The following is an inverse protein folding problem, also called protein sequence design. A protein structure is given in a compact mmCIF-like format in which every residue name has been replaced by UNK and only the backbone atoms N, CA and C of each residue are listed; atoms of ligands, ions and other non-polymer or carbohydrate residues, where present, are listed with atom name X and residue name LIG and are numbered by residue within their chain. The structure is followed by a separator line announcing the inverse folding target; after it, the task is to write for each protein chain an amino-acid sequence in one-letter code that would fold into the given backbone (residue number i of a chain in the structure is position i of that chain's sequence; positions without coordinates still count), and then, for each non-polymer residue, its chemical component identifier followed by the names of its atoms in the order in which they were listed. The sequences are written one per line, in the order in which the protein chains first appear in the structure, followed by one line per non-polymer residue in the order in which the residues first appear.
data_IF_312086430314
#
_entry.id   IF_312086430314
#
_cell.length_a   1.000
_cell.length_b   1.000
_cell.length_c   1.000
_cell.angle_alpha   90.00
_cell.angle_beta   90.00
_cell.angle_gamma   90.00
#
_symmetry.space_group_name_H-M   'P 1'
#
loop_
_entity.id
_entity.type
_entity.pdbx_description
1 polymer ?
#
# COMPACT_ATOMS: atom_id res chain seq x y z
N UNK A 1 11.32 4.89 4.82
CA UNK A 1 9.83 4.72 3.72
C UNK A 1 9.23 4.06 4.27
N UNK A 2 8.37 3.89 3.97
CA UNK A 2 6.65 3.36 4.85
C UNK A 2 5.83 2.51 3.64
N UNK A 3 6.76 2.31 2.53
CA UNK A 3 6.29 1.85 1.21
C UNK A 3 6.95 1.10 0.16
N UNK A 4 6.67 0.20 -0.49
CA UNK A 4 7.80 -0.56 -0.98
C UNK A 4 8.13 -2.17 -0.03
N UNK A 5 7.08 -2.24 0.91
CA UNK A 5 7.52 -3.40 1.19
C UNK A 5 6.85 -4.66 0.52
N UNK A 6 6.68 -4.76 -0.02
CA UNK A 6 6.15 -6.51 -1.00
C UNK A 6 6.23 -5.33 -2.28
N UNK A 7 6.23 -6.35 -3.45
CA UNK A 7 6.19 -6.41 -4.89
C UNK A 7 6.16 -6.94 -5.90
N UNK A 8 6.27 -7.02 -7.06
CA UNK A 8 6.55 -8.16 -8.31
C UNK A 8 8.09 -8.84 -7.76
N UNK A 9 8.52 -8.60 -7.36
CA UNK A 9 9.94 -9.26 -7.03
C UNK A 9 9.31 -10.58 -5.96
N UNK A 10 8.57 -10.78 -5.28
CA UNK A 10 7.90 -11.66 -4.85
C UNK A 10 7.04 -12.60 -5.41
N UNK A 11 7.36 -13.96 -5.44
CA UNK A 11 6.67 -14.83 -5.94
C UNK A 11 5.19 -15.19 -5.92
N UNK A 12 4.11 -14.44 -4.58
CA UNK A 12 3.50 -14.03 -3.88
C UNK A 12 2.72 -12.34 -3.91
N UNK A 13 1.50 -12.43 -4.17
CA UNK A 13 0.87 -10.93 -3.84
C UNK A 13 1.25 -10.46 -2.17
N UNK A 14 1.59 -9.35 -2.53
CA UNK A 14 1.77 -8.92 -1.07
C UNK A 14 1.44 -6.96 -1.00
N UNK A 15 1.05 -6.14 0.19
CA UNK A 15 0.76 -4.98 -0.03
C UNK A 15 1.86 -3.89 -0.43
N UNK A 16 1.57 -2.90 -1.00
CA UNK A 16 2.57 -1.51 -0.73
C UNK A 16 3.15 -1.16 -0.18
N UNK A 17 2.20 -0.76 0.93
CA UNK A 17 2.68 -0.08 2.20
C UNK A 17 1.06 -0.58 3.35
N UNK A 18 1.51 -1.69 4.08
CA UNK A 18 -0.11 -2.08 4.67
C UNK A 18 0.58 -1.30 6.44
N UNK A 19 -0.52 -1.10 7.36
CA UNK A 19 -0.82 -0.36 8.25
C UNK A 19 0.01 -1.34 9.60
N UNK A 20 -0.65 -2.67 9.15
CA UNK A 20 -0.30 -3.84 10.30
C UNK A 20 0.17 -4.87 9.51
N UNK A 21 0.76 -5.63 10.63
CA UNK A 21 1.23 -6.85 9.60
C UNK A 21 0.17 -7.95 9.92
N UNK A 22 -0.07 -9.15 8.95
CA UNK A 22 -0.84 -10.42 8.46
C UNK A 22 -0.26 -11.66 9.15
N UNK A 23 -1.53 -12.30 9.86
CA UNK A 23 -0.70 -13.94 9.63
C UNK A 23 -0.71 -14.55 8.47
N UNK A 24 -0.59 -14.17 7.25
CA UNK A 24 0.07 -14.66 6.27
C UNK A 24 1.86 -14.55 6.23
N UNK A 25 2.11 -13.28 7.00
CA UNK A 25 3.35 -12.95 6.84
C UNK A 25 4.75 -13.83 7.65
N UNK A 26 5.99 -14.27 7.03
CA UNK A 26 6.50 -14.91 7.97
C UNK A 26 7.74 -14.16 7.68
N UNK A 27 9.14 -14.77 8.43
CA UNK A 27 10.27 -14.59 8.94
C UNK A 27 10.84 -12.60 8.75
N UNK A 28 11.52 -12.60 8.34
CA UNK A 28 11.92 -10.35 8.46
C UNK A 28 10.22 -10.08 7.77
N UNK A 29 9.44 -10.32 7.24
CA UNK A 29 7.71 -9.56 6.78
C UNK A 29 7.20 -9.53 7.59
N UNK A 30 7.45 -10.34 8.94
CA UNK A 30 6.30 -9.87 10.06
C UNK A 30 6.59 -8.10 10.42
N UNK A 31 8.00 -7.66 10.61
CA UNK A 31 8.05 -6.28 10.00
C UNK A 31 8.18 -5.51 9.32
N UNK A 32 7.73 -6.19 7.85
CA UNK A 32 7.36 -5.17 6.41
C UNK A 32 5.97 -4.61 6.73
N UNK A 33 5.86 -3.78 8.17
CA UNK A 33 4.31 -2.94 8.00
C UNK A 33 4.73 -1.09 8.55
N UNK A 34 3.95 -0.74 8.51
CA UNK A 34 3.83 0.82 9.11
C UNK A 34 4.22 0.50 10.78
N UNK A 35 3.73 0.02 10.61
CA UNK A 35 3.14 -0.20 12.87
C UNK A 35 4.94 -0.26 13.34
N UNK A 36 5.39 -1.63 12.38
CA UNK A 36 6.42 -2.31 13.23
C UNK A 36 7.64 -0.81 13.05
N UNK A 37 7.74 -0.45 11.48
CA UNK A 37 8.78 0.74 11.13
C UNK A 37 8.63 2.10 12.24
N UNK A 38 7.52 2.21 12.34
CA UNK A 38 7.25 3.36 13.32
C UNK A 38 8.42 3.32 14.86
N UNK A 39 7.78 1.72 15.60
CA UNK A 39 8.23 1.01 16.56
C UNK A 39 9.84 1.15 16.66
N UNK A 40 10.04 0.53 15.45
CA UNK A 40 11.46 0.59 15.61
C UNK A 40 12.49 1.72 15.09
N UNK A 41 12.04 2.54 14.50
CA UNK A 41 12.77 4.12 14.91
C UNK A 41 12.69 5.30 15.85
N UNK A 42 11.28 4.58 16.58
CA UNK A 42 11.36 5.39 17.86
C UNK A 42 11.99 4.39 19.39
N UNK A 43 12.02 3.29 19.19
CA UNK A 43 12.43 2.36 20.03
C UNK A 43 14.61 2.59 20.05
N UNK A 44 15.03 2.95 18.47
CA UNK A 44 16.26 3.82 18.47
C UNK A 44 16.76 5.21 18.55
N UNK A 45 15.25 5.69 19.66
CA UNK A 45 15.44 6.83 20.05
C UNK A 45 15.58 8.01 19.31
N UNK A 46 14.68 7.72 17.94
CA UNK A 46 14.16 8.96 16.80
C UNK A 46 13.52 10.18 17.70
N UNK A 47 13.44 11.13 18.05
CA UNK A 47 12.15 12.07 18.09
C UNK A 47 11.06 11.81 17.11
N UNK A 48 9.41 11.48 17.89
CA UNK A 48 8.80 11.31 17.73
C UNK A 48 8.47 12.65 15.98
N UNK A 49 8.30 13.54 16.64
CA UNK A 49 8.07 14.80 16.33
C UNK A 49 9.23 15.43 14.96
N UNK A 50 10.05 14.47 14.85
CA UNK A 50 10.80 14.45 13.39
C UNK A 50 10.92 13.46 12.58
N UNK A 51 9.91 12.26 12.97
CA UNK A 51 9.52 11.34 11.97
C UNK A 51 8.58 11.64 10.82
N UNK A 52 8.58 11.50 9.52
CA UNK A 52 7.52 11.79 8.75
C UNK A 52 6.59 10.40 8.33
N UNK A 53 5.62 10.37 8.56
CA UNK A 53 4.76 9.17 7.71
C UNK A 53 4.74 9.19 6.17
N UNK A 54 5.46 8.14 5.35
CA UNK A 54 5.24 8.26 4.00
C UNK A 54 3.63 7.04 3.61
N UNK A 55 3.35 8.30 2.52
CA UNK A 55 1.71 7.70 1.93
C UNK A 55 2.02 7.59 0.57
N UNK A 56 2.17 6.27 -0.12
CA UNK A 56 2.07 6.23 -1.45
C UNK A 56 1.01 6.43 -2.08
N UNK A 57 0.95 7.33 -3.34
CA UNK A 57 -0.03 7.47 -4.08
C UNK A 57 -0.06 6.67 -5.87
N UNK A 58 0.42 5.57 -5.18
CA UNK A 58 0.50 4.13 -6.25
C UNK A 58 0.58 2.88 -5.61
N UNK A 59 0.09 1.85 -6.54
CA UNK A 59 0.09 0.79 -6.08
C UNK A 59 1.46 -0.48 -6.98
N UNK A 60 1.46 -1.35 -6.15
CA UNK A 60 2.34 -2.75 -6.61
C UNK A 60 1.06 -3.63 -6.95
N UNK A 61 1.95 -3.63 -8.42
CA UNK A 61 0.99 -4.73 -9.11
C UNK A 61 1.54 -6.31 -9.35
N UNK A 62 0.85 -7.21 -9.31
CA UNK A 62 1.21 -8.39 -9.92
C UNK A 62 0.38 -9.59 -10.78
N UNK A 63 0.84 -10.33 -11.65
CA UNK A 63 0.53 -11.30 -12.43
C UNK A 63 -0.09 -12.27 -11.58
N UNK A 64 -0.87 -12.59 -11.38
CA UNK A 64 -1.45 -14.10 -10.47
C UNK A 64 -1.48 -15.26 -11.00
N UNK A 65 -0.87 -16.02 -10.74
CA UNK A 65 -0.64 -17.65 -11.47
C UNK A 65 -1.65 -18.65 -11.23
N UNK A 66 -2.35 -18.49 -10.19
CA UNK A 66 -3.72 -19.32 -10.09
C UNK A 66 -5.44 -18.68 -9.96
N UNK A 67 -6.02 -19.34 -9.46
CA UNK A 67 -7.26 -18.81 -9.51
C UNK A 67 -7.40 -17.72 -7.56
N UNK A 68 -6.51 -18.38 -6.98
CA UNK A 68 -6.65 -17.30 -6.01
C UNK A 68 -6.17 -15.92 -5.99
N UNK A 69 -6.67 -14.90 -5.52
CA UNK A 69 -6.83 -13.53 -5.31
C UNK A 69 -6.53 -12.88 -4.39
N UNK A 70 -6.26 -13.47 -2.98
CA UNK A 70 -6.34 -12.61 -2.01
C UNK A 70 -4.83 -12.46 -1.99
N UNK A 71 -4.24 -12.12 -0.43
CA UNK A 71 -3.15 -11.40 -0.05
C UNK A 71 -2.55 -13.15 -0.03
N UNK A 72 -1.18 -13.02 -0.53
CA UNK A 72 -0.19 -14.33 -0.16
C UNK A 72 -0.60 -15.34 -1.65
N UNK A 73 -1.55 -14.95 -2.28
CA UNK A 73 -1.61 -15.41 -3.50
C UNK A 73 -0.48 -15.60 -4.61
N UNK A 74 -0.48 -16.96 -5.27
CA UNK A 74 0.63 -17.06 -6.01
C UNK A 74 0.70 -15.97 -7.05
N UNK A 75 1.77 -15.31 -7.67
CA UNK A 75 1.96 -14.58 -8.48
C UNK A 75 3.39 -15.34 -9.25
N UNK A 76 3.31 -14.66 -10.91
CA UNK A 76 4.63 -14.87 -11.41
C UNK A 76 4.90 -13.39 -12.30
N UNK A 77 5.38 -12.86 -11.72
CA UNK A 77 6.50 -11.21 -11.95
C UNK A 77 4.91 -10.20 -11.85
N UNK A 78 5.50 -8.97 -12.60
CA UNK A 78 4.19 -7.29 -12.52
C UNK A 78 3.44 -7.54 -13.36
N UNK A 79 2.21 -7.12 -12.40
CA UNK A 79 1.00 -6.91 -13.74
C UNK A 79 1.69 -6.26 -15.26
N UNK A 80 0.56 -6.14 -16.25
CA UNK A 80 1.16 -5.10 -17.04
C UNK A 80 1.40 -3.72 -16.80
N UNK A 81 2.66 -2.85 -17.76
CA UNK A 81 2.68 -1.29 -17.83
C UNK A 81 1.18 -0.81 -17.31
N UNK A 82 0.92 0.31 -16.73
CA UNK A 82 -0.35 1.40 -16.80
C UNK A 82 0.27 2.05 -18.07
N UNK A 83 -1.03 2.55 -18.50
CA UNK A 83 -1.03 3.62 -20.24
C UNK A 83 -0.25 4.84 -19.83
N UNK A 84 -0.02 5.32 -18.58
CA UNK A 84 0.86 6.64 -18.34
C UNK A 84 1.97 6.32 -17.55
N UNK A 85 2.19 5.44 -16.82
CA UNK A 85 3.26 5.07 -15.83
C UNK A 85 4.51 4.54 -16.99
N UNK A 86 3.44 3.76 -18.13
CA UNK A 86 4.41 2.80 -18.47
C UNK A 86 5.76 2.09 -17.77
N UNK A 87 5.19 1.50 -16.37
CA UNK A 87 5.96 0.55 -15.86
C UNK A 87 5.00 -0.67 -15.62
N UNK A 88 5.99 -2.14 -15.71
CA UNK A 88 4.96 -3.44 -15.35
C UNK A 88 5.40 -3.19 -13.49
N UNK A 89 4.19 -3.85 -13.23
CA UNK A 89 4.45 -3.84 -11.71
C UNK A 89 3.95 -2.45 -10.46
N UNK A 90 4.06 -1.34 -11.41
CA UNK A 90 3.54 -0.10 -10.76
C UNK A 90 2.40 0.76 -11.25
N UNK A 91 1.20 0.90 -10.93
CA UNK A 91 0.16 1.39 -11.15
C UNK A 91 -0.16 2.91 -10.02
N UNK A 92 0.25 4.32 -10.97
CA UNK A 92 -0.10 5.46 -10.60
C UNK A 92 -1.65 5.50 -9.83
N UNK A 93 -2.06 6.05 -8.24
CA UNK A 93 -3.50 5.76 -7.67
C UNK A 93 -4.17 6.56 -9.07
N UNK A 94 -4.30 6.78 -10.38
CA UNK A 94 -5.15 7.93 -10.84
C UNK A 94 -5.80 6.02 -11.81
N UNK A 95 -4.48 5.57 -12.80
CA UNK A 95 -4.55 4.19 -13.18
C UNK A 95 -5.45 3.11 -12.53
N UNK A 96 -5.07 3.04 -11.14
CA UNK A 96 -5.50 2.22 -10.53
C UNK A 96 -6.82 2.53 -10.07
N UNK A 97 -7.77 3.99 -9.80
CA UNK A 97 -9.13 4.47 -10.18
C UNK A 97 -9.71 3.85 -11.19
N UNK A 98 -8.95 4.17 -12.74
CA UNK A 98 -9.81 3.15 -14.08
C UNK A 98 -9.78 1.92 -13.77
N UNK A 99 -8.78 0.92 -13.27
CA UNK A 99 -8.82 -0.34 -13.01
C UNK A 99 -9.78 -0.45 -12.39
N UNK A 100 -10.39 0.02 -11.07
CA UNK A 100 -11.10 -0.19 -10.18
C UNK A 100 -13.05 -0.20 -10.62
N UNK A 101 -13.18 0.74 -11.99
CA UNK A 101 -14.30 0.50 -12.45
C UNK A 101 -15.09 -0.78 -13.01
N UNK A 102 -14.00 -1.28 -13.05
CA UNK A 102 -14.02 -3.37 -13.83
C UNK A 102 -13.49 -3.99 -12.88
N UNK A 103 -12.73 -3.75 -12.01
CA UNK A 103 -12.28 -4.61 -10.99
C UNK A 103 -12.64 -5.29 -9.51
N UNK A 104 -12.64 -6.35 -8.53
CA UNK A 104 -13.02 -6.55 -7.56
C UNK A 104 -12.50 -6.18 -6.60
N UNK A 105 -12.74 -5.09 -6.13
CA UNK A 105 -11.95 -4.26 -4.89
C UNK A 105 -12.19 -5.37 -3.60
N UNK A 106 -11.36 -5.09 -3.02
CA UNK A 106 -10.94 -6.20 -1.63
C UNK A 106 -10.22 -5.35 -0.29
N UNK A 107 -11.05 -5.47 1.11
CA UNK A 107 -10.14 -4.94 2.20
C UNK A 107 -9.24 -5.98 2.91
N UNK A 108 -8.23 -6.09 2.71
CA UNK A 108 -7.19 -6.46 3.67
C UNK A 108 -7.42 -6.15 5.24
N UNK A 109 -8.61 -6.77 6.09
CA UNK A 109 -8.74 -6.20 7.20
C UNK A 109 -7.55 -5.96 8.13
N UNK A 110 -6.58 -7.05 8.21
CA UNK A 110 -5.25 -7.26 9.32
C UNK A 110 -4.32 -6.30 8.72
N UNK A 111 -4.52 -5.68 8.12
CA UNK A 111 -3.56 -4.77 7.06
C UNK A 111 -3.80 -3.80 6.77
N UNK A 112 -5.47 -3.03 7.22
CA UNK A 112 -6.08 -1.68 7.20
C UNK A 112 -5.67 -1.30 5.81
N UNK A 113 -5.78 -2.23 4.75
CA UNK A 113 -5.58 -1.69 3.16
C UNK A 113 -6.23 -1.90 1.92
N UNK A 114 -6.62 -1.34 0.62
CA UNK A 114 -7.85 -2.52 0.00
C UNK A 114 -6.66 -2.93 -0.81
N UNK A 115 -6.85 -3.58 -2.12
CA UNK A 115 -6.53 -4.42 -3.04
C UNK A 115 -7.30 -4.72 -4.12
N UNK A 116 -7.41 -4.43 -5.34
CA UNK A 116 -8.29 -5.05 -5.99
C UNK A 116 -7.74 -5.88 -7.20
N UNK A 117 -8.89 -6.55 -7.87
CA UNK A 117 -8.38 -7.71 -8.84
C UNK A 117 -9.19 -7.95 -10.00
N UNK A 118 -8.79 -8.00 -11.16
CA UNK A 118 -9.52 -8.55 -12.40
C UNK A 118 -8.36 -8.89 -13.46
N UNK A 119 -9.07 -10.55 -13.82
CA UNK A 119 -8.88 -11.35 -15.17
C UNK A 119 -7.32 -12.01 -13.95
N UNK A 120 -6.57 -11.54 -14.48
CA UNK A 120 -4.69 -11.88 -13.63
C UNK A 120 -4.19 -10.95 -13.05
N UNK A 121 -4.95 -9.28 -13.20
CA UNK A 121 -4.15 -8.58 -12.65
C UNK A 121 -4.55 -8.21 -11.11
N UNK A 122 -3.46 -8.33 -10.13
CA UNK A 122 -3.11 -7.66 -8.67
C UNK A 122 -2.86 -6.52 -8.61
N UNK A 123 -3.49 -5.64 -7.70
CA UNK A 123 -2.92 -4.67 -6.83
C UNK A 123 -3.29 -4.36 -5.61
N UNK A 124 -2.10 -3.68 -4.88
CA UNK A 124 -2.32 -3.66 -3.30
C UNK A 124 -1.45 -2.44 -3.61
N UNK A 125 -2.65 -0.92 -3.41
CA UNK A 125 -2.68 0.11 -3.34
C UNK A 125 -3.22 0.78 -1.98
N UNK A 126 -3.37 2.28 -2.08
CA UNK A 126 -3.78 3.19 -0.79
C UNK A 126 -4.80 3.95 -1.65
N UNK A 127 -6.05 4.06 -0.61
CA UNK A 127 -6.91 4.54 -1.02
C UNK A 127 -7.50 5.81 0.07
N UNK A 128 -8.48 6.37 0.08
CA UNK A 128 -9.16 7.49 0.97
C UNK A 128 -9.25 6.72 2.34
N UNK A 129 -9.57 5.53 2.60
CA UNK A 129 -9.98 4.97 3.81
C UNK A 129 -8.60 4.78 4.45
N UNK A 130 -7.81 4.08 3.57
CA UNK A 130 -6.54 3.68 3.91
C UNK A 130 -5.89 4.26 4.60
N UNK A 131 -5.64 5.66 3.91
CA UNK A 131 -4.97 6.90 4.76
C UNK A 131 -5.47 7.85 5.38
N UNK A 132 -6.83 7.87 5.69
CA UNK A 132 -7.51 8.28 7.08
C UNK A 132 -6.93 7.16 8.13
N UNK A 133 -6.99 6.56 8.26
CA UNK A 133 -6.27 4.56 8.85
C UNK A 133 -4.69 5.43 8.97
N UNK A 134 -4.10 5.63 8.33
CA UNK A 134 -2.98 6.05 8.20
C UNK A 134 -2.40 7.54 8.97
N UNK A 135 -3.29 8.33 8.55
CA UNK A 135 -3.19 9.75 9.65
C UNK A 135 -3.56 9.44 10.82
N UNK A 136 -4.73 8.88 11.06
CA UNK A 136 -4.71 8.44 12.52
C UNK A 136 -3.52 8.18 13.50
N UNK A 137 -2.95 6.95 12.76
CA UNK A 137 -2.01 6.14 12.99
C UNK A 137 -0.50 7.38 13.21
N UNK A 138 -0.34 8.04 12.82
CA UNK A 138 0.82 8.94 12.68
C UNK A 138 0.80 9.85 13.54
N UNK A 139 -1.08 10.65 13.88
CA UNK A 139 -1.39 11.48 15.33
C UNK A 139 -1.34 10.72 16.56
N UNK A 140 -1.91 9.64 16.56
CA UNK A 140 -1.90 8.52 17.78
C UNK A 140 0.11 8.69 18.31
N UNK A 141 1.08 8.17 17.13
CA UNK A 141 2.08 8.36 17.25
C UNK A 141 3.04 9.49 17.99
N UNK A 142 2.09 10.70 17.58
CA UNK A 142 2.76 12.20 17.65
C UNK A 142 3.87 12.40 16.43
N UNK A 143 3.73 11.77 15.61
CA UNK A 143 5.03 11.97 14.53
C UNK A 143 4.92 12.95 13.81
N UNK A 144 5.52 13.76 13.48
CA UNK A 144 5.59 14.93 12.40
C UNK A 144 4.42 15.01 11.64
N UNK A 145 3.37 16.06 11.27
CA UNK A 145 2.17 16.25 10.64
C UNK A 145 2.60 17.45 9.03
N UNK A 146 3.74 16.80 8.42
CA UNK A 146 3.73 18.02 7.44
C UNK A 146 1.94 18.32 6.75
N UNK A 147 1.52 19.13 7.31
CA UNK A 147 0.30 19.81 7.14
C UNK A 147 0.21 20.25 5.30
N UNK A 148 0.82 20.82 4.43
CA UNK A 148 1.09 21.23 3.51
C UNK A 148 1.34 19.71 2.78
N UNK A 149 1.98 18.68 2.86
CA UNK A 149 2.04 17.49 2.08
C UNK A 149 0.81 16.18 1.87
N UNK A 150 0.28 16.47 3.07
CA UNK A 150 -0.90 15.35 3.42
C UNK A 150 -2.26 16.23 2.89
N UNK A 151 -2.14 17.21 2.76
CA UNK A 151 -3.16 18.30 2.30
C UNK A 151 -3.01 18.22 0.68
N UNK A 152 -2.31 18.29 0.06
CA UNK A 152 -1.79 18.36 -1.52
C UNK A 152 -2.34 16.63 -1.93
N UNK A 153 -2.13 15.69 -1.31
CA UNK A 153 -2.48 14.51 -1.64
C UNK A 153 -3.85 14.33 -1.45
N UNK A 154 -4.46 14.75 -0.13
CA UNK A 154 -5.86 14.24 0.20
C UNK A 154 -6.65 15.16 -0.81
N UNK A 155 -6.83 16.39 -1.49
CA UNK A 155 -7.54 17.21 -2.34
C UNK A 155 -7.49 16.52 -3.40
N UNK A 156 -5.56 16.10 -4.27
CA UNK A 156 -5.98 15.30 -5.61
C UNK A 156 -6.36 13.84 -5.39
N UNK A 157 -6.54 13.31 -4.34
CA UNK A 157 -7.75 11.89 -4.19
C UNK A 157 -9.14 12.19 -4.22
N UNK A 158 -9.67 13.47 -3.43
CA UNK A 158 -10.82 13.69 -3.34
C UNK A 158 -11.35 14.44 -4.63
N UNK A 159 -10.88 15.03 -6.19
CA UNK A 159 -10.84 16.05 -6.62
C UNK A 159 -10.83 14.80 -7.96
N UNK A 160 -10.58 13.79 -7.65
CA UNK A 160 -11.11 12.92 -9.59
C UNK A 160 -11.80 11.56 -9.12
N UNK A 161 -12.54 11.66 -8.13
CA UNK A 161 -14.03 10.66 -7.77
C UNK A 161 -15.45 11.49 -8.17
#
# INVERSE_FOLDING_TARGET
MTYDFHGSWEPFTGHNSPLYGSPVDSGSQIQYNINSSISHWLSLGAPAEKLLLGFPTYGRTYRLSSAANGLGAPSNGPAEAGPYTRTAGFWAYYEVCDFTNSATVSWISEQAVPYATYSNAWVGYDDQRSFSSKVTKSSSSRLHAPLTFLFLQFIWMTANN
#
